data_IF_531750105540
#
_entry.id   IF_531750105540
#
_cell.length_a   1.000
_cell.length_b   1.000
_cell.length_c   1.000
_cell.angle_alpha   90.00
_cell.angle_beta   90.00
_cell.angle_gamma   90.00
#
_symmetry.space_group_name_H-M   'P 1'
#
loop_
_entity.id
_entity.type
_entity.pdbx_description
1 polymer ?
#
# COMPACT_ATOMS: atom_id res chain seq x y z
N UNK A 1 -47.38 -25.90 50.36
CA UNK A 1 -47.22 -26.90 50.18
C UNK A 1 -46.71 -27.28 49.12
N UNK A 2 -45.28 -27.74 48.89
CA UNK A 2 -44.74 -28.32 47.55
C UNK A 2 -43.37 -28.62 48.06
N UNK A 3 -43.29 -30.11 48.24
CA UNK A 3 -41.85 -30.49 48.46
C UNK A 3 -41.03 -31.59 47.09
N UNK A 4 -39.78 -31.26 47.09
CA UNK A 4 -39.04 -32.09 46.33
C UNK A 4 -38.88 -33.45 46.22
N UNK A 5 -38.99 -34.21 44.89
CA UNK A 5 -39.03 -35.55 44.66
C UNK A 5 -37.72 -35.94 44.88
N UNK A 6 -36.87 -36.78 45.39
CA UNK A 6 -35.67 -37.81 45.97
C UNK A 6 -35.68 -38.47 44.49
N UNK A 7 -33.98 -38.03 43.89
CA UNK A 7 -33.11 -39.76 42.36
C UNK A 7 -33.59 -40.74 43.42
N UNK A 8 -33.81 -41.72 42.76
CA UNK A 8 -33.13 -43.10 42.58
C UNK A 8 -32.09 -43.22 41.68
N UNK A 9 -31.26 -44.58 42.43
CA UNK A 9 -29.76 -44.95 41.97
C UNK A 9 -29.81 -45.86 40.70
N UNK A 10 -29.01 -46.06 39.70
CA UNK A 10 -29.09 -46.77 38.48
C UNK A 10 -27.47 -47.99 38.78
N UNK A 11 -27.62 -48.60 38.64
CA UNK A 11 -27.00 -49.70 39.25
C UNK A 11 -25.14 -50.15 38.20
N UNK A 12 -24.28 -50.40 38.83
CA UNK A 12 -23.29 -50.98 38.42
C UNK A 12 -23.56 -51.99 37.11
N UNK A 13 -22.56 -51.90 36.21
CA UNK A 13 -22.54 -53.30 35.42
C UNK A 13 -21.15 -53.59 34.74
N UNK A 14 -21.12 -55.00 35.33
CA UNK A 14 -19.31 -55.33 34.92
C UNK A 14 -18.80 -55.69 33.45
N UNK A 15 -17.53 -55.19 33.59
CA UNK A 15 -17.27 -55.59 32.42
C UNK A 15 -16.55 -57.33 31.96
N UNK A 16 -16.71 -57.45 30.64
CA UNK A 16 -16.07 -58.36 30.00
C UNK A 16 -15.02 -57.75 28.60
N UNK A 17 -13.94 -58.38 28.49
CA UNK A 17 -13.10 -57.91 27.96
C UNK A 17 -12.34 -58.51 26.00
N UNK A 18 -12.31 -57.49 25.42
CA UNK A 18 -12.57 -58.44 24.02
C UNK A 18 -11.13 -57.29 23.27
N UNK A 19 -10.49 -58.41 22.07
CA UNK A 19 -8.99 -58.10 21.91
C UNK A 19 -8.10 -57.15 21.44
N UNK A 20 -7.07 -57.30 22.28
CA UNK A 20 -5.88 -56.32 21.73
C UNK A 20 -5.70 -56.50 20.07
N UNK A 21 -6.01 -55.68 19.46
CA UNK A 21 -5.58 -55.47 17.86
C UNK A 21 -4.59 -54.53 17.87
N UNK A 22 -3.21 -55.06 17.26
CA UNK A 22 -2.11 -54.70 17.26
C UNK A 22 -1.95 -53.30 16.87
N UNK A 23 -1.49 -52.31 17.30
CA UNK A 23 -1.14 -51.13 16.45
C UNK A 23 -0.25 -51.47 15.39
N UNK A 24 -0.59 -51.77 14.16
CA UNK A 24 0.60 -51.69 12.79
C UNK A 24 1.31 -50.15 12.78
N UNK A 25 2.84 -49.99 13.05
CA UNK A 25 3.25 -49.34 13.42
C UNK A 25 3.12 -48.70 12.03
N UNK A 26 2.51 -47.41 12.07
CA UNK A 26 2.30 -46.20 10.54
C UNK A 26 4.07 -45.86 10.20
N UNK A 27 4.38 -45.94 8.67
CA UNK A 27 6.08 -45.18 8.49
C UNK A 27 5.70 -43.88 9.16
N UNK A 28 6.53 -42.84 9.15
CA UNK A 28 6.66 -41.76 9.05
C UNK A 28 6.46 -41.37 7.78
N UNK A 29 5.60 -40.39 7.96
CA UNK A 29 5.40 -39.15 6.60
C UNK A 29 6.55 -38.55 6.54
N UNK A 30 7.14 -38.58 4.94
CA UNK A 30 8.18 -37.65 4.34
C UNK A 30 7.29 -36.52 4.87
N UNK A 31 8.29 -35.95 5.83
CA UNK A 31 8.71 -34.00 5.82
C UNK A 31 8.49 -33.78 4.34
N UNK A 32 7.43 -33.28 3.88
CA UNK A 32 8.08 -32.25 2.78
C UNK A 32 8.25 -31.30 2.68
N UNK A 33 9.45 -30.88 2.81
CA UNK A 33 10.49 -29.54 2.82
C UNK A 33 9.97 -29.06 1.46
N UNK A 34 8.98 -28.41 1.57
CA UNK A 34 8.14 -27.50 0.60
C UNK A 34 9.20 -26.01 1.05
N UNK A 35 10.67 -26.19 0.09
CA UNK A 35 11.28 -25.20 -0.82
C UNK A 35 10.21 -23.48 -1.15
N UNK A 36 11.57 -22.40 0.12
CA UNK A 36 10.97 -21.27 -0.79
C UNK A 36 11.28 -20.93 -1.76
N UNK A 37 10.09 -20.84 -2.84
CA UNK A 37 10.28 -20.64 -4.92
C UNK A 37 8.93 -20.34 -4.82
N UNK A 38 8.84 -18.52 -4.64
CA UNK A 38 7.85 -17.81 -5.70
C UNK A 38 8.19 -16.47 -5.29
N UNK A 39 8.85 -15.27 -5.34
CA UNK A 39 8.67 -14.39 -5.70
C UNK A 39 8.53 -14.73 -7.18
N UNK A 40 7.26 -14.40 -7.63
CA UNK A 40 7.31 -14.34 -9.13
C UNK A 40 7.56 -13.14 -9.60
N UNK A 41 8.52 -13.14 -10.48
CA UNK A 41 8.82 -11.86 -11.18
C UNK A 41 7.60 -11.56 -12.06
N UNK A 42 7.04 -10.31 -11.38
CA UNK A 42 5.56 -9.26 -12.00
C UNK A 42 6.42 -8.95 -12.81
N UNK A 43 5.70 -8.29 -13.75
CA UNK A 43 7.10 -7.34 -14.96
C UNK A 43 6.98 -6.49 -14.34
N UNK A 44 8.04 -5.50 -14.33
CA UNK A 44 7.97 -4.15 -13.82
C UNK A 44 6.83 -3.21 -14.43
N UNK A 45 6.05 -2.03 -13.37
CA UNK A 45 5.00 -1.56 -13.66
C UNK A 45 4.86 -0.61 -14.52
N UNK A 46 4.32 -0.31 -15.87
CA UNK A 46 4.77 0.89 -16.48
C UNK A 46 3.29 0.74 -16.63
N UNK A 47 3.24 2.29 -16.60
CA UNK A 47 1.93 3.28 -16.42
C UNK A 47 2.17 4.36 -17.61
N UNK A 48 2.15 4.83 -18.90
CA UNK A 48 2.34 5.73 -19.80
C UNK A 48 1.25 6.50 -20.75
N UNK A 49 0.37 6.99 -20.87
CA UNK A 49 1.01 8.64 -20.41
C UNK A 49 -0.12 9.07 -19.12
N UNK A 50 -1.18 8.74 -19.62
CA UNK A 50 -1.77 8.86 -18.06
C UNK A 50 -2.12 7.89 -16.47
N UNK A 51 -2.33 8.30 -15.38
CA UNK A 51 -2.20 7.61 -14.11
C UNK A 51 -3.69 8.29 -13.33
N UNK A 52 -4.20 7.52 -12.87
CA UNK A 52 -5.60 8.01 -12.28
C UNK A 52 -5.46 7.43 -10.84
N UNK A 53 -5.48 7.55 -9.95
CA UNK A 53 -5.97 6.95 -8.42
C UNK A 53 -6.99 7.40 -7.64
N UNK A 54 -7.95 6.77 -7.63
CA UNK A 54 -9.00 7.12 -6.50
C UNK A 54 -8.97 6.20 -5.10
N UNK A 55 -9.27 6.93 -4.35
CA UNK A 55 -9.11 6.65 -2.39
C UNK A 55 -10.60 6.25 -1.78
N UNK A 56 -11.30 5.32 -1.47
CA UNK A 56 -12.37 5.29 -0.96
C UNK A 56 -11.64 5.01 0.60
N UNK A 57 -12.69 5.53 1.52
CA UNK A 57 -13.31 5.06 2.86
C UNK A 57 -13.86 3.77 2.83
N UNK A 58 -14.71 3.47 1.93
CA UNK A 58 -15.48 2.39 1.82
C UNK A 58 -15.04 1.58 1.33
N UNK A 59 -14.98 -0.07 1.44
CA UNK A 59 -14.33 -1.22 0.75
C UNK A 59 -14.94 -1.41 -0.47
N UNK A 60 -16.37 -1.58 -0.04
CA UNK A 60 -17.38 -2.32 -0.74
C UNK A 60 -17.62 -1.38 -1.82
N UNK A 61 -17.71 0.34 -1.16
CA UNK A 61 -18.09 1.24 -2.22
C UNK A 61 -16.59 1.25 -3.25
N UNK A 62 -15.96 1.28 -3.13
CA UNK A 62 -14.65 1.06 -3.84
C UNK A 62 -14.36 -0.54 -4.91
N UNK A 63 -14.65 -1.08 -4.08
CA UNK A 63 -14.77 -2.56 -4.77
C UNK A 63 -16.19 -2.50 -6.25
N UNK A 64 -17.22 -1.30 -5.95
CA UNK A 64 -18.24 -1.49 -6.98
C UNK A 64 -17.86 -0.23 -7.69
N UNK A 65 -17.03 0.84 -7.45
CA UNK A 65 -16.66 1.90 -7.87
C UNK A 65 -15.70 1.33 -9.36
N UNK A 66 -14.75 0.44 -8.40
CA UNK A 66 -13.47 0.01 -9.43
C UNK A 66 -14.24 -1.39 -10.83
N UNK A 67 -15.08 -1.97 -10.27
CA UNK A 67 -15.84 -2.80 -11.40
C UNK A 67 -16.65 -1.98 -12.39
N UNK A 68 -16.77 -0.60 -12.22
CA UNK A 68 -17.97 0.08 -12.88
C UNK A 68 -16.58 0.95 -13.73
N UNK A 69 -15.66 1.09 -13.21
CA UNK A 69 -14.34 2.09 -13.76
C UNK A 69 -13.54 0.69 -14.91
N UNK A 70 -13.76 -0.13 -15.11
CA UNK A 70 -13.10 -0.95 -15.64
C UNK A 70 -14.32 -1.97 -17.02
N UNK A 71 -15.09 -1.69 -16.78
CA UNK A 71 -16.38 -1.78 -17.95
C UNK A 71 -16.90 -0.71 -18.54
N UNK A 72 -16.13 0.85 -18.14
CA UNK A 72 -16.01 1.61 -18.78
C UNK A 72 -15.21 1.90 -19.91
N UNK A 73 -14.03 1.59 -19.53
CA UNK A 73 -13.19 1.96 -20.24
C UNK A 73 -12.22 0.78 -20.43
N UNK A 74 -11.24 0.81 -21.66
CA UNK A 74 -10.10 0.11 -21.47
C UNK A 74 -8.53 0.53 -21.56
N UNK A 75 -8.41 -0.48 -19.94
CA UNK A 75 -7.35 0.39 -19.43
C UNK A 75 -5.84 -0.80 -19.73
N UNK A 76 -4.58 0.03 -19.59
CA UNK A 76 -3.68 -1.20 -19.96
C UNK A 76 -3.24 -1.20 -18.28
N UNK A 77 -3.57 -0.72 -17.20
CA UNK A 77 -3.01 -1.16 -16.14
C UNK A 77 -4.14 -0.48 -15.09
N UNK A 78 -4.44 -2.01 -14.42
CA UNK A 78 -5.48 -2.00 -13.01
C UNK A 78 -4.99 -2.54 -12.33
N UNK A 79 -4.75 -1.71 -11.09
CA UNK A 79 -4.38 -2.57 -9.45
C UNK A 79 -5.68 -2.02 -8.65
N UNK A 80 -5.83 -2.36 -7.54
CA UNK A 80 -6.91 -2.26 -6.53
C UNK A 80 -6.66 -3.00 -4.91
N UNK A 81 -6.89 -2.82 -4.12
CA UNK A 81 -6.38 -3.62 -3.22
C UNK A 81 -7.03 -2.29 -1.44
N UNK A 82 -7.10 -2.76 -0.83
CA UNK A 82 -7.28 -2.68 0.71
C UNK A 82 -5.58 -1.86 1.55
N UNK A 83 -5.76 -0.74 1.62
CA UNK A 83 -4.72 -0.21 2.58
C UNK A 83 -5.13 0.08 4.22
N UNK A 84 -4.31 0.64 4.87
CA UNK A 84 -4.39 1.15 6.18
C UNK A 84 -5.40 2.46 6.02
N UNK A 85 -6.11 3.31 6.99
CA UNK A 85 -6.71 1.87 8.20
C UNK A 85 -8.05 0.80 7.37
N UNK A 86 -7.85 1.35 6.73
CA UNK A 86 -9.62 -0.04 6.00
C UNK A 86 -9.90 0.74 4.89
N UNK A 87 -8.94 1.64 4.23
CA UNK A 87 -9.61 1.95 2.83
C UNK A 87 -9.50 1.46 1.29
N UNK A 88 -9.76 1.66 0.09
CA UNK A 88 -9.98 0.67 -0.71
C UNK A 88 -8.87 1.89 -1.96
N UNK A 89 -8.01 1.80 -2.35
CA UNK A 89 -7.08 2.37 -3.62
C UNK A 89 -7.80 1.54 -4.65
N UNK A 90 -7.75 2.24 -6.03
CA UNK A 90 -8.06 1.89 -7.58
C UNK A 90 -6.71 2.97 -8.01
N UNK A 91 -6.14 2.23 -9.10
CA UNK A 91 -5.04 2.97 -9.56
C UNK A 91 -5.28 2.51 -11.32
N UNK A 92 -5.29 3.36 -11.88
CA UNK A 92 -5.74 3.19 -13.32
C UNK A 92 -4.54 3.75 -13.86
N UNK A 93 -4.09 3.25 -15.33
CA UNK A 93 -3.13 3.19 -16.35
C UNK A 93 -3.47 3.13 -17.30
N UNK A 94 -3.04 4.13 -18.13
CA UNK A 94 -3.41 4.05 -20.33
C UNK A 94 -3.32 5.01 -20.56
N UNK A 95 -4.03 5.33 -21.78
CA UNK A 95 -4.64 6.54 -22.71
C UNK A 95 -5.40 7.22 -21.78
N UNK A 96 -4.89 8.79 -22.50
CA UNK A 96 -5.77 9.45 -21.24
C UNK A 96 -7.20 9.78 -21.39
N UNK A 97 -7.43 9.55 -22.72
CA UNK A 97 -8.89 9.46 -22.71
C UNK A 97 -9.84 8.83 -21.92
N UNK A 98 -9.28 7.08 -21.81
CA UNK A 98 -10.06 6.08 -21.28
C UNK A 98 -9.80 6.17 -19.67
N UNK A 99 -8.46 6.40 -19.59
CA UNK A 99 -8.70 6.97 -17.79
C UNK A 99 -9.40 8.03 -17.33
N UNK A 100 -9.45 8.89 -17.90
CA UNK A 100 -10.42 9.91 -17.28
C UNK A 100 -11.82 9.31 -17.71
N UNK A 101 -12.08 8.42 -18.45
CA UNK A 101 -13.88 8.26 -18.72
C UNK A 101 -13.95 7.25 -17.43
N UNK A 102 -13.02 6.02 -16.77
CA UNK A 102 -13.18 5.55 -16.09
C UNK A 102 -13.25 6.31 -14.77
N UNK A 103 -11.96 7.19 -14.23
CA UNK A 103 -12.36 7.88 -13.88
C UNK A 103 -12.98 8.89 -13.31
N UNK A 104 -14.04 9.54 -14.14
CA UNK A 104 -15.55 10.08 -14.23
C UNK A 104 -16.55 8.83 -13.97
N UNK A 105 -16.81 7.59 -13.90
CA UNK A 105 -17.30 6.50 -13.72
C UNK A 105 -17.16 6.16 -12.20
N UNK A 106 -15.87 6.02 -12.11
CA UNK A 106 -15.12 5.68 -10.51
C UNK A 106 -16.03 6.72 -9.32
N UNK A 107 -15.76 8.37 -9.99
CA UNK A 107 -16.41 8.73 -8.63
C UNK A 107 -17.58 9.02 -8.83
N UNK A 108 -18.36 8.77 -9.65
CA UNK A 108 -19.74 8.49 -9.71
C UNK A 108 -20.32 7.51 -8.73
N UNK A 109 -19.84 6.01 -9.04
CA UNK A 109 -20.16 4.87 -8.34
C UNK A 109 -19.76 4.51 -7.43
N UNK A 110 -19.27 5.53 -6.44
CA UNK A 110 -18.53 5.72 -4.74
C UNK A 110 -18.70 6.69 -4.35
N UNK A 111 -19.45 7.33 -5.00
CA UNK A 111 -19.46 8.83 -4.99
C UNK A 111 -19.28 9.31 -3.35
N UNK A 112 -20.40 8.86 -2.15
CA UNK A 112 -20.62 9.16 -0.39
C UNK A 112 -19.11 8.42 -0.02
N UNK A 113 -18.55 7.68 -0.90
CA UNK A 113 -17.39 6.88 -0.06
C UNK A 113 -16.07 7.18 -0.52
N UNK A 114 -15.89 8.07 -1.64
CA UNK A 114 -14.79 8.85 -2.14
C UNK A 114 -14.22 9.85 -1.12
N UNK A 115 -12.88 9.36 -0.53
CA UNK A 115 -12.13 10.14 0.41
C UNK A 115 -11.14 11.09 -0.40
N UNK A 116 -10.54 10.81 -1.57
CA UNK A 116 -10.03 11.83 -2.59
C UNK A 116 -9.33 10.81 -3.45
N UNK A 117 -8.67 11.82 -4.67
CA UNK A 117 -8.52 11.01 -6.28
C UNK A 117 -7.73 12.05 -6.72
N UNK A 118 -6.95 11.71 -7.88
CA UNK A 118 -5.11 12.09 -8.43
C UNK A 118 -6.05 11.41 -10.27
N UNK A 119 -5.69 12.63 -11.19
CA UNK A 119 -5.79 12.51 -12.03
C UNK A 119 -4.61 13.17 -13.03
N UNK A 120 -3.22 12.37 -13.81
CA UNK A 120 -2.31 12.78 -13.97
C UNK A 120 -2.34 11.82 -15.42
N UNK A 121 -2.87 13.08 -16.80
CA UNK A 121 -2.56 13.27 -18.04
C UNK A 121 -1.26 12.48 -18.95
N UNK A 122 -0.49 12.94 -17.87
CA UNK A 122 1.53 12.58 -18.16
C UNK A 122 1.80 12.39 -17.09
N UNK A 123 2.01 11.23 -16.53
CA UNK A 123 2.50 10.96 -14.76
C UNK A 123 4.55 10.67 -15.29
N UNK A 124 5.15 11.50 -14.47
CA UNK A 124 6.40 11.27 -14.77
C UNK A 124 7.18 10.04 -14.41
N UNK A 125 8.04 9.32 -15.59
CA UNK A 125 8.29 8.29 -15.14
C UNK A 125 8.67 7.59 -13.94
N UNK A 126 9.75 8.56 -13.36
CA UNK A 126 10.38 8.25 -12.33
C UNK A 126 9.07 8.17 -10.58
N UNK A 127 8.26 8.73 -10.91
CA UNK A 127 6.82 8.06 -10.43
C UNK A 127 6.06 6.84 -10.12
N UNK A 128 5.83 6.55 -12.02
CA UNK A 128 5.85 5.20 -11.90
C UNK A 128 7.10 3.98 -11.65
N UNK A 129 7.84 4.11 -11.36
CA UNK A 129 9.09 3.79 -11.15
C UNK A 129 9.21 3.29 -9.08
N UNK A 130 8.94 4.84 -8.80
CA UNK A 130 8.62 5.00 -7.33
C UNK A 130 7.46 3.91 -6.93
N UNK A 131 6.29 4.19 -7.14
CA UNK A 131 5.00 3.15 -7.16
C UNK A 131 5.16 1.69 -7.71
N UNK A 132 6.13 1.38 -7.83
CA UNK A 132 6.80 -0.19 -7.98
C UNK A 132 7.76 -0.77 -6.93
N UNK A 133 7.67 0.08 -5.85
CA UNK A 133 8.60 -0.23 -4.75
C UNK A 133 10.28 0.56 -5.32
N UNK A 134 10.02 0.86 -6.35
CA UNK A 134 11.54 1.45 -7.20
C UNK A 134 12.24 2.52 -5.70
N UNK A 135 13.67 2.28 -5.51
CA UNK A 135 13.96 3.32 -4.68
C UNK A 135 15.23 4.01 -5.25
N UNK A 136 16.01 5.05 -5.44
CA UNK A 136 16.88 5.43 -6.05
C UNK A 136 17.75 6.41 -4.78
N UNK A 137 19.00 6.02 -4.67
CA UNK A 137 19.99 7.08 -3.34
C UNK A 137 21.17 7.55 -3.81
N UNK A 138 21.37 8.67 -4.24
CA UNK A 138 22.45 9.39 -4.25
C UNK A 138 23.45 9.75 -3.01
N UNK A 139 24.69 9.53 -2.68
CA UNK A 139 25.12 9.95 -1.73
C UNK A 139 25.41 11.54 -1.74
N UNK A 140 25.50 12.20 -0.73
CA UNK A 140 26.03 13.45 -0.30
C UNK A 140 24.90 14.36 -1.09
N UNK A 141 23.79 14.18 -1.10
CA UNK A 141 22.23 15.35 -1.41
C UNK A 141 21.83 15.58 -0.38
N UNK A 142 21.11 16.90 -0.29
CA UNK A 142 20.31 17.16 0.76
C UNK A 142 18.88 16.17 0.61
N UNK A 143 18.27 16.04 1.49
CA UNK A 143 16.93 15.37 2.06
C UNK A 143 15.49 16.68 2.08
N UNK A 144 14.85 15.89 0.83
CA UNK A 144 13.50 16.69 1.20
C UNK A 144 12.29 15.44 1.70
N UNK A 145 11.52 15.79 2.66
CA UNK A 145 10.42 14.84 2.56
C UNK A 145 8.91 15.67 2.83
N UNK A 146 8.13 14.85 2.00
CA UNK A 146 7.02 15.43 1.80
C UNK A 146 5.96 14.56 2.18
N UNK A 147 5.33 14.54 3.70
CA UNK A 147 4.18 13.96 4.55
C UNK A 147 2.86 14.45 4.18
N UNK A 148 2.06 13.65 3.36
CA UNK A 148 0.28 13.68 3.05
C UNK A 148 -0.59 12.93 3.83
N UNK A 149 -2.03 13.53 3.71
CA UNK A 149 -2.74 13.18 4.03
C UNK A 149 -3.69 11.74 3.55
N UNK A 150 -3.59 11.29 2.52
CA UNK A 150 -4.23 10.78 1.58
C UNK A 150 -3.02 9.56 0.60
N UNK A 151 -3.37 8.78 -0.48
CA UNK A 151 -2.41 8.08 -1.52
C UNK A 151 -2.24 9.48 -2.80
N UNK A 152 -3.70 9.57 -3.01
CA UNK A 152 -3.65 10.47 -4.45
C UNK A 152 -2.99 11.92 -4.03
N UNK A 153 -2.77 12.60 -2.75
CA UNK A 153 -2.06 13.83 -2.44
C UNK A 153 -0.06 13.43 -2.51
N UNK A 154 0.08 12.44 -2.12
CA UNK A 154 1.41 11.98 -1.74
C UNK A 154 2.39 11.93 -3.62
N UNK A 155 1.11 11.07 -4.50
CA UNK A 155 1.59 11.18 -5.62
C UNK A 155 1.56 12.20 -6.45
N UNK A 156 0.68 13.36 -6.37
CA UNK A 156 0.40 14.39 -6.71
C UNK A 156 1.55 15.40 -6.63
N UNK A 157 2.66 15.41 -5.20
CA UNK A 157 3.12 16.06 -4.68
C UNK A 157 4.61 15.31 -5.25
N UNK A 158 4.85 14.42 -5.59
CA UNK A 158 5.75 13.45 -6.28
C UNK A 158 5.95 14.08 -8.18
N UNK A 159 4.94 14.15 -8.45
CA UNK A 159 4.86 14.39 -10.12
C UNK A 159 5.15 15.72 -10.10
N UNK A 160 4.66 16.62 -9.23
CA UNK A 160 4.93 17.91 -9.37
C UNK A 160 6.48 18.33 -8.64
N UNK A 161 7.21 17.87 -7.75
CA UNK A 161 7.93 18.01 -7.24
C UNK A 161 9.32 17.36 -8.20
N UNK A 162 9.18 16.68 -9.00
CA UNK A 162 10.20 16.07 -9.41
C UNK A 162 10.10 16.46 -11.15
N UNK A 163 9.40 17.22 -12.10
CA UNK A 163 8.74 17.87 -12.43
C UNK A 163 9.22 19.77 -12.56
N UNK A 164 8.80 19.90 -11.34
CA UNK A 164 9.66 21.33 -10.95
C UNK A 164 10.98 21.93 -11.09
N UNK A 165 11.71 20.60 -10.17
CA UNK A 165 12.78 21.18 -10.08
C UNK A 165 13.80 19.93 -10.15
N UNK A 166 14.90 19.92 -10.46
CA UNK A 166 16.11 19.41 -10.30
C UNK A 166 16.72 18.12 -9.42
N UNK A 167 15.63 17.44 -8.70
CA UNK A 167 15.84 16.38 -7.99
C UNK A 167 15.73 15.08 -7.84
N UNK A 168 16.35 14.28 -7.93
CA UNK A 168 15.99 12.34 -7.61
C UNK A 168 14.65 12.50 -6.53
N UNK A 169 13.59 11.61 -7.09
CA UNK A 169 12.51 11.11 -6.40
C UNK A 169 13.43 9.92 -5.65
N UNK A 170 13.41 9.74 -4.44
CA UNK A 170 14.03 8.72 -3.93
C UNK A 170 13.35 7.19 -3.20
N UNK A 171 12.37 7.92 -2.71
CA UNK A 171 11.05 7.10 -2.88
C UNK A 171 9.35 7.57 -2.59
N UNK A 172 8.21 6.63 -3.05
CA UNK A 172 7.30 7.10 -2.80
C UNK A 172 6.74 6.04 -1.87
N UNK A 173 6.23 6.21 -0.40
CA UNK A 173 5.53 5.10 0.31
C UNK A 173 4.12 5.37 0.42
N UNK A 174 3.33 4.77 0.52
CA UNK A 174 1.79 4.77 0.37
C UNK A 174 1.01 3.65 1.18
N UNK A 175 0.67 4.42 2.22
CA UNK A 175 -0.40 4.13 2.73
C UNK A 175 -0.41 3.13 4.20
N UNK A 176 0.19 1.91 3.97
CA UNK A 176 0.58 0.41 4.62
C UNK A 176 1.47 0.78 5.30
N UNK A 177 1.41 0.49 6.95
CA UNK A 177 2.35 0.76 7.96
C UNK A 177 1.63 2.83 7.90
N UNK A 178 1.49 3.43 7.71
CA UNK A 178 1.46 4.53 7.80
C UNK A 178 -0.51 5.34 7.93
N UNK A 179 -0.94 4.29 8.31
CA UNK A 179 -2.56 4.62 8.56
C UNK A 179 -3.81 5.84 7.41
N UNK A 180 -2.93 5.10 6.51
CA UNK A 180 -3.63 5.90 4.82
C UNK A 180 -2.99 7.29 4.68
N UNK A 181 -1.76 7.43 5.26
CA UNK A 181 -1.07 8.98 4.61
C UNK A 181 0.02 7.87 3.84
N UNK A 182 0.60 9.23 2.66
CA UNK A 182 1.70 9.12 1.96
C UNK A 182 3.10 10.06 2.72
N UNK A 183 4.01 9.26 1.91
CA UNK A 183 5.49 9.79 1.60
C UNK A 183 6.16 10.02 0.62
N UNK A 184 7.03 11.08 0.06
CA UNK A 184 7.82 11.51 -0.90
C UNK A 184 8.82 12.01 -0.14
N UNK A 185 9.96 11.24 -0.83
CA UNK A 185 11.26 11.90 -0.52
C UNK A 185 11.88 12.08 -1.69
N UNK A 186 12.90 13.42 -1.78
CA UNK A 186 13.52 13.97 -2.61
C UNK A 186 15.33 14.00 -2.38
N UNK A 187 15.60 14.03 -3.01
CA UNK A 187 17.47 14.15 -3.04
C UNK A 187 18.00 14.85 -4.58
N UNK A 188 18.91 15.66 -3.99
CA UNK A 188 19.73 16.66 -4.49
C UNK A 188 20.13 17.70 -3.84
N UNK A 189 20.64 18.94 -4.78
CA UNK A 189 21.03 20.22 -4.11
C UNK A 189 19.81 20.77 -3.05
N UNK A 190 20.43 21.84 -1.92
CA UNK A 190 19.72 22.06 -1.13
C UNK A 190 18.12 23.09 -1.39
N UNK A 191 18.88 23.32 -2.96
CA UNK A 191 17.65 24.65 -3.43
C UNK A 191 16.88 24.05 -4.12
N UNK A 192 17.73 22.68 -4.96
CA UNK A 192 16.48 22.24 -5.75
C UNK A 192 15.22 21.25 -5.17
N UNK A 193 15.87 21.16 -3.73
CA UNK A 193 14.90 20.10 -3.03
C UNK A 193 14.05 21.14 -2.26
N UNK A 194 14.36 22.54 -2.05
CA UNK A 194 13.26 23.60 -1.67
C UNK A 194 12.32 23.76 -2.44
N UNK A 195 12.73 23.86 -3.96
CA UNK A 195 12.13 24.18 -4.88
C UNK A 195 11.02 23.39 -5.15
N UNK A 196 11.55 21.48 -5.09
CA UNK A 196 9.97 20.61 -5.33
C UNK A 196 9.76 20.70 -4.13
N UNK A 197 9.81 20.87 -3.47
CA UNK A 197 8.90 20.92 -2.19
C UNK A 197 8.03 21.69 -1.72
N UNK A 198 8.46 23.42 -2.36
CA UNK A 198 7.61 24.01 -2.44
C UNK A 198 6.52 24.15 -3.88
N UNK A 199 7.11 23.31 -4.85
CA UNK A 199 6.44 23.51 -5.87
C UNK A 199 5.32 22.16 -5.39
N UNK A 200 5.58 21.10 -5.25
CA UNK A 200 4.72 19.72 -4.13
C UNK A 200 3.64 20.34 -3.18
N UNK A 201 3.56 21.45 -2.62
CA UNK A 201 3.20 22.36 -1.62
C UNK A 201 2.11 22.96 -2.08
N UNK A 202 2.36 23.64 -3.01
CA UNK A 202 1.37 24.58 -3.63
C UNK A 202 0.63 23.94 -4.82
N UNK A 203 0.61 22.45 -5.06
CA UNK A 203 -0.40 21.62 -5.89
C UNK A 203 -1.00 21.22 -4.89
N UNK A 204 -1.10 21.66 -3.50
CA UNK A 204 -2.10 20.84 -2.68
C UNK A 204 -2.81 21.71 -1.91
N UNK A 205 -3.75 21.14 -1.27
CA UNK A 205 -4.84 21.71 -0.36
C UNK A 205 -4.46 21.43 1.03
N UNK A 206 -4.46 22.74 2.28
CA UNK A 206 -3.98 22.67 3.62
C UNK A 206 -4.74 20.98 4.08
N UNK A 207 -5.63 20.52 3.97
CA UNK A 207 -6.71 19.74 4.06
C UNK A 207 -5.51 18.25 3.79
N UNK A 208 -4.59 18.06 2.53
CA UNK A 208 -4.11 17.08 2.00
C UNK A 208 -2.59 17.29 2.62
N UNK A 209 -2.10 17.99 3.60
CA UNK A 209 -0.59 18.38 3.85
C UNK A 209 -0.52 17.60 5.03
N UNK A 210 0.20 16.65 5.46
CA UNK A 210 0.70 17.04 6.97
C UNK A 210 2.00 17.66 7.66
N UNK A 211 2.55 17.74 6.89
CA UNK A 211 4.47 18.29 7.15
C UNK A 211 5.02 18.23 5.56
N UNK A 212 6.21 19.09 5.61
CA UNK A 212 6.97 18.72 4.55
C UNK A 212 8.34 19.28 5.42
N UNK A 213 9.59 18.93 5.01
CA UNK A 213 10.97 19.44 5.66
C UNK A 213 12.22 19.64 4.94
N UNK A 214 12.93 20.17 4.49
CA UNK A 214 14.40 20.16 4.12
C UNK A 214 15.69 19.72 5.04
N UNK A 215 16.39 18.96 4.67
CA UNK A 215 17.00 18.46 5.48
C UNK A 215 18.81 18.81 4.89
N UNK A 216 19.69 19.53 4.99
CA UNK A 216 20.29 20.28 4.40
C UNK A 216 21.67 19.22 4.26
N UNK A 217 22.16 18.95 5.13
CA UNK A 217 22.72 18.11 5.54
C UNK A 217 22.51 16.89 6.50
N UNK A 218 21.79 15.86 6.16
CA UNK A 218 21.35 14.64 6.98
C UNK A 218 22.16 13.83 7.98
N UNK A 219 22.57 13.87 8.91
CA UNK A 219 23.28 13.14 10.15
C UNK A 219 23.51 11.63 9.41
N UNK A 220 24.79 11.28 9.43
CA UNK A 220 25.21 9.78 9.07
C UNK A 220 24.43 8.92 9.37
N UNK A 221 24.45 8.60 10.84
CA UNK A 221 23.25 7.45 11.06
C UNK A 221 22.17 7.53 10.78
N UNK A 222 21.49 8.54 11.00
CA UNK A 222 20.13 8.54 10.19
C UNK A 222 19.69 8.24 8.59
N UNK A 223 21.14 9.02 7.78
CA UNK A 223 21.18 8.89 6.31
C UNK A 223 21.54 7.63 6.68
N UNK A 224 22.19 6.33 6.65
CA UNK A 224 22.03 4.82 6.68
C UNK A 224 20.57 4.76 7.05
N UNK A 225 19.71 4.92 7.69
CA UNK A 225 18.59 4.18 8.09
C UNK A 225 17.67 4.60 6.89
N UNK A 226 17.37 5.59 6.71
CA UNK A 226 16.24 6.10 6.42
C UNK A 226 16.97 5.54 4.53
N UNK A 227 18.35 5.30 3.95
CA UNK A 227 18.14 5.15 2.87
C UNK A 227 18.31 3.54 2.41
N UNK A 228 18.91 2.48 3.70
CA UNK A 228 18.47 1.61 3.93
C UNK A 228 16.68 1.16 3.81
N UNK A 229 15.96 1.79 4.61
CA UNK A 229 14.63 1.57 4.47
C UNK A 229 13.76 2.27 5.49
N UNK A 230 12.79 3.58 5.09
CA UNK A 230 11.75 3.64 5.71
C UNK A 230 10.94 3.29 7.05
N UNK A 231 10.53 2.16 6.98
CA UNK A 231 9.94 0.96 7.60
C UNK A 231 10.25 0.57 9.02
N UNK A 232 10.09 0.76 9.90
CA UNK A 232 10.63 0.28 11.14
C UNK A 232 10.76 -1.38 11.52
N UNK A 233 10.08 -1.84 11.68
CA UNK A 233 10.24 -3.26 11.42
C UNK A 233 11.66 -3.85 11.12
N UNK A 234 11.84 -4.10 9.59
CA UNK A 234 13.03 -4.11 8.97
C UNK A 234 14.19 -4.01 9.83
N UNK A 235 14.32 -2.86 10.53
CA UNK A 235 15.46 -2.48 11.30
C UNK A 235 15.42 -3.61 12.96
N UNK A 236 14.57 -4.04 13.09
CA UNK A 236 14.34 -4.91 14.62
C UNK A 236 14.12 -6.13 13.91
N UNK A 237 14.18 -6.32 12.71
CA UNK A 237 14.35 -7.97 12.55
C UNK A 237 12.87 -8.59 12.14
N UNK A 238 12.10 -7.82 12.16
CA UNK A 238 10.64 -8.34 12.44
C UNK A 238 10.09 -9.31 11.11
N UNK A 239 9.39 -9.71 11.16
CA UNK A 239 8.80 -10.99 9.95
C UNK A 239 8.02 -9.64 8.94
N UNK A 240 7.90 -9.98 7.41
CA UNK A 240 7.08 -9.10 7.15
C UNK A 240 5.72 -9.46 7.35
N UNK A 241 5.28 -8.41 7.63
CA UNK A 241 3.48 -8.50 7.93
C UNK A 241 3.05 -8.92 5.93
#
# INVERSE_FOLDING_TARGET
MAAAPKRKPTPKSTKKPTPSRSRKKAAPAKVVEQTVSAVENKAPLVIDPALALLEYHSIAAGVLAADAMVKQATLDVVHAGTVQPGRFLVLLGGVVAEVEEALKVGKASGADALNDHIFLPGVHKEVVRALAAGREVKPDDALGIFETRTVPSAIHAADKGIKGAAVTLMEVRLADGLGGKGLVFFTGLVSDVEAALEIADDALEESQKVRHVVIPQIHADIANVIRANTRFGPQLNWPEA
#
